data_IF_332655352421
#
_entry.id   IF_332655352421
#
_cell.length_a   1.000
_cell.length_b   1.000
_cell.length_c   1.000
_cell.angle_alpha   90.00
_cell.angle_beta   90.00
_cell.angle_gamma   90.00
#
_symmetry.space_group_name_H-M   'P 1'
#
loop_
_entity.id
_entity.type
_entity.pdbx_description
1 polymer ?
#
# COMPACT_ATOMS: atom_id res chain seq x y z
N UNK A 1 11.31 32.53 -8.74
CA UNK A 1 12.25 30.65 -8.49
C UNK A 1 11.64 29.96 -7.85
N UNK A 2 10.27 29.38 -8.19
CA UNK A 2 10.67 28.60 -6.35
C UNK A 2 11.13 27.32 -6.82
N UNK A 3 12.90 27.13 -6.04
CA UNK A 3 13.70 25.67 -6.16
C UNK A 3 12.30 24.44 -5.73
N UNK A 4 12.38 23.80 -6.07
CA UNK A 4 11.77 22.33 -5.78
C UNK A 4 12.07 21.67 -4.46
N UNK A 5 12.47 21.96 -3.49
CA UNK A 5 12.96 21.63 -2.24
C UNK A 5 12.30 20.44 -1.90
N UNK A 6 13.61 19.29 -1.94
CA UNK A 6 13.44 17.98 -0.82
C UNK A 6 12.07 17.80 -0.40
N UNK A 7 10.99 17.26 -1.07
CA UNK A 7 9.84 16.83 -1.18
C UNK A 7 9.89 14.87 -1.29
N UNK A 8 10.99 14.78 -1.81
CA UNK A 8 10.80 13.51 -2.61
C UNK A 8 11.09 12.27 -0.93
N UNK A 9 12.12 12.74 -0.15
CA UNK A 9 12.67 11.71 1.23
C UNK A 9 11.33 11.16 1.56
N UNK A 10 10.11 12.62 1.81
CA UNK A 10 9.26 11.48 2.94
C UNK A 10 8.10 10.88 2.07
N UNK A 11 8.10 11.05 1.02
CA UNK A 11 7.00 9.79 -0.27
C UNK A 11 8.06 8.56 0.17
N UNK A 12 9.61 8.67 0.20
CA UNK A 12 10.27 7.44 -0.15
C UNK A 12 10.37 6.22 1.17
N UNK A 13 10.42 7.74 2.44
CA UNK A 13 10.44 6.64 3.59
C UNK A 13 9.35 6.28 4.36
N UNK A 14 7.93 6.82 3.66
CA UNK A 14 6.63 6.69 4.11
C UNK A 14 6.39 5.31 3.51
N UNK A 15 7.01 5.15 2.26
CA UNK A 15 7.17 4.15 1.15
C UNK A 15 8.06 2.74 2.21
N UNK A 16 9.19 3.09 2.08
CA UNK A 16 10.05 1.77 2.88
C UNK A 16 9.64 1.20 4.77
N UNK A 17 9.11 2.73 5.02
CA UNK A 17 7.50 2.00 6.11
C UNK A 17 6.65 0.94 5.85
N UNK A 18 5.88 1.57 4.78
CA UNK A 18 4.80 0.46 4.53
C UNK A 18 5.83 -0.69 3.78
N UNK A 19 6.12 -0.92 3.47
CA UNK A 19 6.98 -2.15 3.00
C UNK A 19 7.48 -2.85 4.04
N UNK A 20 8.35 -2.27 4.85
CA UNK A 20 8.17 -3.45 6.56
C UNK A 20 7.37 -3.68 7.08
N UNK A 21 6.10 -2.94 6.90
CA UNK A 21 5.14 -3.46 7.61
C UNK A 21 4.21 -4.56 6.41
N UNK A 22 4.15 -4.34 5.62
CA UNK A 22 3.70 -5.41 4.51
C UNK A 22 4.58 -6.73 4.61
N UNK A 23 5.98 -6.60 4.63
CA UNK A 23 6.54 -8.21 4.44
C UNK A 23 6.38 -8.42 6.36
N UNK A 24 6.21 -7.37 7.26
CA UNK A 24 6.07 -8.06 8.85
C UNK A 24 4.93 -9.11 8.85
N UNK A 25 3.63 -8.14 8.07
CA UNK A 25 2.31 -8.76 8.13
C UNK A 25 2.28 -10.17 7.16
N UNK A 26 2.68 -10.69 6.13
CA UNK A 26 2.77 -11.98 5.46
C UNK A 26 3.81 -12.86 6.01
N UNK A 27 4.63 -12.35 7.05
CA UNK A 27 5.59 -13.55 7.42
C UNK A 27 4.84 -13.84 8.82
N UNK A 28 3.35 -13.11 9.40
CA UNK A 28 2.37 -13.70 10.10
C UNK A 28 1.46 -14.71 8.75
N UNK A 29 0.28 -15.67 10.40
CA UNK A 29 0.12 -16.61 10.00
C UNK A 29 -1.29 -15.79 8.71
N UNK A 30 -1.18 -16.72 7.53
CA UNK A 30 -2.65 -16.83 6.59
C UNK A 30 -4.11 -16.21 7.68
N UNK A 31 -4.31 -16.86 9.15
CA UNK A 31 -5.52 -16.34 9.72
C UNK A 31 -5.41 -14.77 10.27
N UNK A 32 -4.42 -14.48 9.91
CA UNK A 32 -4.35 -12.97 10.92
C UNK A 32 -5.20 -12.05 10.10
N UNK A 33 -6.05 -11.44 11.07
CA UNK A 33 -7.05 -10.77 10.26
C UNK A 33 -6.56 -9.76 9.65
N UNK A 34 -5.04 -9.04 9.84
CA UNK A 34 -4.67 -7.94 9.22
C UNK A 34 -3.93 -8.21 8.05
N UNK A 35 -3.87 -9.75 7.35
CA UNK A 35 -3.56 -10.42 6.37
C UNK A 35 -5.16 -10.33 5.48
N UNK A 36 -6.01 -11.09 5.93
CA UNK A 36 -7.41 -10.77 5.52
C UNK A 36 -8.00 -9.28 4.81
N UNK A 37 -7.44 -8.25 5.50
CA UNK A 37 -8.09 -7.08 5.93
C UNK A 37 -7.41 -6.50 4.55
N UNK A 38 -5.79 -6.93 4.42
CA UNK A 38 -5.16 -6.50 3.11
C UNK A 38 -5.78 -6.95 1.67
N UNK A 39 -6.66 -7.94 1.92
CA UNK A 39 -7.17 -8.48 0.58
C UNK A 39 -8.98 -7.97 0.60
N UNK A 40 -9.23 -7.73 1.76
CA UNK A 40 -10.31 -7.33 2.09
C UNK A 40 -11.05 -5.96 1.07
N UNK A 41 -12.39 -6.56 -0.41
CA UNK A 41 -12.88 -5.52 -0.78
C UNK A 41 -14.27 -5.16 -0.54
N UNK A 42 -14.18 -4.25 0.35
CA UNK A 42 -15.71 -3.92 0.90
C UNK A 42 -16.62 -3.81 -0.06
N UNK A 43 -17.53 -5.03 -0.02
CA UNK A 43 -18.44 -5.18 -0.79
C UNK A 43 -20.02 -4.10 -0.75
N UNK A 44 -19.80 -3.26 -0.13
CA UNK A 44 -20.75 -2.17 0.42
C UNK A 44 -20.53 -0.71 -0.76
N UNK A 45 -21.91 -0.71 -1.36
CA UNK A 45 -22.17 0.55 -1.73
C UNK A 45 -21.56 1.74 -1.59
N UNK A 46 -20.21 2.47 -2.26
CA UNK A 46 -19.79 3.48 -1.56
C UNK A 46 -20.53 4.92 -1.85
N UNK A 47 -20.73 5.73 -1.06
CA UNK A 47 -21.62 7.66 -1.35
C UNK A 47 -20.23 7.57 -2.31
N UNK A 48 -21.11 8.41 -3.12
CA UNK A 48 -20.33 8.82 -4.62
C UNK A 48 -19.76 10.25 -4.19
N UNK A 49 -18.32 10.45 -4.70
CA UNK A 49 -17.31 11.40 -3.89
C UNK A 49 -16.01 11.25 -3.27
N UNK A 50 -16.61 9.56 -2.74
CA UNK A 50 -15.41 9.37 -1.99
C UNK A 50 -13.89 8.78 -2.95
N UNK A 51 -12.84 9.30 -2.08
CA UNK A 51 -11.83 8.87 -3.37
C UNK A 51 -12.01 7.09 -3.76
N UNK A 52 -11.47 6.58 -4.73
CA UNK A 52 -11.54 5.16 -5.17
C UNK A 52 -9.76 4.88 -4.53
N UNK A 53 -9.15 5.37 -3.61
CA UNK A 53 -7.94 4.98 -3.28
C UNK A 53 -8.28 4.09 -2.13
N UNK A 54 -7.95 2.85 -2.54
CA UNK A 54 -7.98 1.82 -1.29
C UNK A 54 -6.31 1.21 -0.83
N UNK A 55 -6.18 1.14 0.34
CA UNK A 55 -4.39 0.25 0.52
C UNK A 55 -4.39 -0.25 -0.84
N UNK A 56 -4.81 -1.39 -0.84
CA UNK A 56 -4.93 -2.68 -2.08
C UNK A 56 -4.02 -1.67 -3.35
N UNK A 57 -4.80 -0.66 -3.72
CA UNK A 57 -4.43 0.03 -4.79
C UNK A 57 -3.01 0.99 -4.67
N UNK A 58 -2.75 1.21 -3.57
CA UNK A 58 -1.58 1.80 -3.47
C UNK A 58 -0.29 1.02 -3.09
N UNK A 59 -0.89 -0.02 -2.58
CA UNK A 59 0.42 -0.75 -2.24
C UNK A 59 0.64 -1.55 -4.26
N UNK A 60 -0.77 -1.48 -4.57
CA UNK A 60 -0.36 -1.94 -6.24
C UNK A 60 0.80 -1.07 -7.27
N UNK A 61 0.16 -0.02 -6.51
CA UNK A 61 1.07 0.97 -7.71
C UNK A 61 2.53 1.32 -7.33
N UNK A 62 2.77 1.35 -5.75
CA UNK A 62 3.93 0.77 -4.72
C UNK A 62 4.76 -0.16 -5.40
N UNK A 63 3.99 -1.65 -5.96
CA UNK A 63 4.87 -2.28 -6.79
C UNK A 63 4.86 -2.47 -7.90
N UNK A 64 4.30 -1.55 -8.88
CA UNK A 64 4.12 -1.41 -10.11
C UNK A 64 5.47 -0.64 -10.18
N UNK A 65 5.95 -0.15 -9.50
CA UNK A 65 7.26 1.14 -9.43
C UNK A 65 8.22 0.40 -8.91
N UNK A 66 8.02 -0.58 -7.98
CA UNK A 66 9.56 -1.29 -7.74
C UNK A 66 9.17 -2.74 -8.65
N UNK A 67 9.01 -2.78 -9.35
CA UNK A 67 9.17 -3.95 -10.37
C UNK A 67 8.53 -5.68 -9.99
N UNK A 68 8.45 -5.14 -8.60
CA UNK A 68 7.49 -6.51 -7.50
C UNK A 68 6.69 -6.97 -8.19
N UNK A 69 6.09 -8.57 -7.92
CA UNK A 69 5.38 -9.45 -7.99
C UNK A 69 4.60 -9.99 -7.00
N UNK A 70 3.16 -10.09 -6.63
CA UNK A 70 2.74 -10.39 -5.27
C UNK A 70 2.94 -12.17 -4.95
N UNK A 71 3.67 -12.77 -6.37
CA UNK A 71 4.10 -13.97 -6.32
C UNK A 71 5.47 -14.14 -5.87
N UNK A 72 6.59 -13.07 -5.84
CA UNK A 72 7.51 -13.35 -4.97
C UNK A 72 8.00 -12.38 -3.82
N UNK A 73 6.39 -12.13 -3.22
CA UNK A 73 6.36 -12.04 -1.59
C UNK A 73 6.11 -13.36 -0.39
#
# INVERSE_FOLDING_TARGET
>A
MWERTNNLPAEEEIRERRWKLIGHILRKSSNCIIRQALTWNSERKRKRGRPKNTLRREIEADMKRMNMNWKEL
#
